data_IF_001580410139
#
_entry.id   IF_001580410139
#
_cell.length_a   1.000
_cell.length_b   1.000
_cell.length_c   1.000
_cell.angle_alpha   90.00
_cell.angle_beta   90.00
_cell.angle_gamma   90.00
#
_symmetry.space_group_name_H-M   'P 1'
#
loop_
_entity.id
_entity.type
_entity.pdbx_description
1 polymer ?
2 non-polymer ?
3 non-polymer ?
4 non-polymer ?
5 non-polymer ?
6 water ?
#
# COMPACT_ATOMS: atom_id res chain seq x y z
N UNK A 2 11.28 23.83 -3.95
CA UNK A 2 11.26 22.44 -3.39
C UNK A 2 11.32 22.46 -1.85
N UNK A 3 10.17 22.22 -1.20
CA UNK A 3 10.10 22.10 0.28
C UNK A 3 11.13 21.09 0.78
N UNK A 4 11.89 21.48 1.81
CA UNK A 4 12.93 20.61 2.37
C UNK A 4 12.63 20.10 3.79
N UNK A 5 11.60 20.67 4.43
CA UNK A 5 11.24 20.28 5.79
C UNK A 5 9.85 20.76 6.12
N UNK A 6 9.24 20.14 7.14
CA UNK A 6 7.91 20.50 7.58
C UNK A 6 7.91 20.97 9.01
N UNK A 7 9.10 21.09 9.58
CA UNK A 7 9.23 21.45 10.98
C UNK A 7 10.23 22.54 11.22
N UNK A 8 10.65 22.65 12.49
CA UNK A 8 11.60 23.70 12.89
C UNK A 8 13.02 23.17 13.12
N UNK A 9 13.23 21.88 12.90
CA UNK A 9 14.53 21.27 13.13
C UNK A 9 15.40 21.34 11.88
N UNK A 10 16.43 22.20 11.91
CA UNK A 10 17.36 22.32 10.78
C UNK A 10 18.13 21.02 10.51
N UNK A 11 18.52 20.32 11.57
CA UNK A 11 19.19 19.00 11.43
C UNK A 11 18.38 18.00 10.60
N UNK A 12 17.06 18.03 10.77
CA UNK A 12 16.16 17.16 10.00
C UNK A 12 16.22 17.29 8.48
N UNK A 13 16.51 18.49 7.98
CA UNK A 13 16.59 18.71 6.53
C UNK A 13 17.58 17.76 5.88
N UNK A 14 18.80 17.73 6.40
CA UNK A 14 19.83 16.82 5.92
C UNK A 14 19.52 15.38 6.23
N UNK A 15 18.99 15.12 7.42
CA UNK A 15 18.67 13.73 7.81
C UNK A 15 17.62 13.20 6.85
N UNK A 16 16.63 14.04 6.53
CA UNK A 16 15.55 13.60 5.67
C UNK A 16 16.14 13.30 4.30
N UNK A 17 16.97 14.22 3.81
CA UNK A 17 17.52 14.06 2.46
C UNK A 17 18.37 12.81 2.43
N UNK A 18 19.05 12.53 3.53
CA UNK A 18 19.85 11.32 3.65
C UNK A 18 18.99 10.07 3.54
N UNK A 19 17.87 10.02 4.29
CA UNK A 19 16.98 8.85 4.14
C UNK A 19 16.50 8.68 2.72
N UNK A 20 16.13 9.80 2.07
CA UNK A 20 15.57 9.78 0.73
C UNK A 20 16.54 9.34 -0.37
N UNK A 21 17.84 9.27 -0.05
CA UNK A 21 18.77 8.64 -0.97
C UNK A 21 18.34 7.19 -1.26
N UNK A 22 17.55 6.59 -0.36
CA UNK A 22 17.10 5.20 -0.55
C UNK A 22 15.70 5.06 -1.18
N UNK A 23 15.24 6.16 -1.77
CA UNK A 23 13.92 6.22 -2.40
C UNK A 23 13.62 5.09 -3.36
N UNK A 24 14.60 4.68 -4.16
CA UNK A 24 14.35 3.65 -5.19
C UNK A 24 14.65 2.23 -4.71
N UNK A 25 14.86 2.06 -3.41
CA UNK A 25 15.28 0.79 -2.83
C UNK A 25 14.22 0.18 -1.92
N UNK A 26 14.13 -1.15 -1.90
CA UNK A 26 13.23 -1.86 -1.00
C UNK A 26 13.62 -1.57 0.42
N UNK A 27 14.90 -1.24 0.64
CA UNK A 27 15.42 -1.08 1.99
C UNK A 27 15.25 0.30 2.62
N UNK A 28 14.58 1.21 1.91
CA UNK A 28 14.19 2.51 2.48
C UNK A 28 13.52 2.32 3.86
N UNK A 29 13.82 3.20 4.81
CA UNK A 29 13.19 3.12 6.11
C UNK A 29 12.18 4.26 6.30
N UNK A 30 10.89 3.93 6.13
CA UNK A 30 9.84 4.93 6.23
C UNK A 30 9.62 5.47 7.63
N UNK A 31 9.91 4.68 8.66
CA UNK A 31 9.81 5.18 10.00
C UNK A 31 10.75 6.38 10.21
N UNK A 32 11.95 6.29 9.64
CA UNK A 32 12.91 7.40 9.76
C UNK A 32 12.43 8.63 8.99
N UNK A 33 11.92 8.40 7.77
CA UNK A 33 11.28 9.48 6.98
C UNK A 33 10.22 10.21 7.80
N UNK A 34 9.36 9.45 8.49
CA UNK A 34 8.33 10.09 9.28
C UNK A 34 8.93 10.93 10.37
N UNK A 35 9.98 10.41 11.01
CA UNK A 35 10.59 11.10 12.13
C UNK A 35 11.35 12.35 11.74
N UNK A 36 11.85 12.40 10.51
CA UNK A 36 12.57 13.58 10.06
C UNK A 36 11.70 14.58 9.29
N UNK A 37 10.40 14.29 9.15
CA UNK A 37 9.51 15.12 8.32
C UNK A 37 8.36 15.69 9.13
N UNK A 38 8.52 15.70 10.45
CA UNK A 38 7.46 16.13 11.35
C UNK A 38 6.15 15.37 11.13
N UNK A 39 6.28 14.05 10.98
CA UNK A 39 5.13 13.16 10.76
C UNK A 39 4.36 13.49 9.51
N UNK A 40 5.10 13.72 8.44
CA UNK A 40 4.51 13.90 7.12
C UNK A 40 5.12 12.89 6.15
N UNK A 41 5.11 11.59 6.53
CA UNK A 41 5.74 10.65 5.62
C UNK A 41 5.01 10.54 4.29
N UNK A 42 3.69 10.68 4.28
CA UNK A 42 3.00 10.46 3.00
C UNK A 42 3.21 11.65 2.07
N UNK A 43 3.00 12.83 2.60
CA UNK A 43 3.31 14.08 1.81
C UNK A 43 4.75 14.07 1.25
N UNK A 44 5.73 13.83 2.11
CA UNK A 44 7.11 13.88 1.68
C UNK A 44 7.49 12.74 0.75
N UNK A 45 7.09 11.50 1.05
CA UNK A 45 7.50 10.43 0.15
C UNK A 45 6.82 10.60 -1.24
N UNK A 46 5.59 11.09 -1.24
CA UNK A 46 4.89 11.28 -2.52
C UNK A 46 5.54 12.40 -3.34
N UNK A 47 5.89 13.48 -2.67
CA UNK A 47 6.62 14.59 -3.33
C UNK A 47 7.93 14.06 -3.93
N UNK A 48 8.68 13.29 -3.14
CA UNK A 48 9.91 12.66 -3.60
C UNK A 48 9.73 11.74 -4.80
N UNK A 49 8.73 10.85 -4.73
CA UNK A 49 8.44 9.92 -5.83
C UNK A 49 8.06 10.65 -7.09
N UNK A 50 7.17 11.66 -6.97
CA UNK A 50 6.71 12.36 -8.18
C UNK A 50 7.83 13.13 -8.85
N UNK A 51 8.69 13.77 -8.03
CA UNK A 51 9.89 14.45 -8.56
C UNK A 51 10.89 13.48 -9.17
N UNK A 52 11.12 12.34 -8.51
CA UNK A 52 11.96 11.27 -9.05
C UNK A 52 11.50 10.80 -10.45
N UNK A 53 10.19 10.69 -10.64
CA UNK A 53 9.64 10.21 -11.90
C UNK A 53 9.24 11.33 -12.85
N UNK A 54 9.56 12.58 -12.49
CA UNK A 54 9.14 13.74 -13.28
C UNK A 54 7.66 13.81 -13.60
N UNK A 55 6.83 13.31 -12.69
CA UNK A 55 5.40 13.27 -12.91
C UNK A 55 4.70 14.63 -12.81
N UNK A 56 5.23 15.52 -11.97
CA UNK A 56 4.71 16.88 -11.89
C UNK A 56 4.92 17.59 -13.23
N UNK A 57 6.10 17.45 -13.80
CA UNK A 57 6.35 17.94 -15.17
C UNK A 57 5.50 17.26 -16.24
N UNK A 58 5.51 15.93 -16.28
CA UNK A 58 4.75 15.19 -17.31
C UNK A 58 3.26 15.57 -17.29
N UNK A 59 2.67 15.68 -16.10
CA UNK A 59 1.23 15.92 -16.02
C UNK A 59 0.83 17.36 -15.68
N UNK A 60 1.79 18.28 -15.72
CA UNK A 60 1.60 19.71 -15.45
C UNK A 60 0.86 19.93 -14.13
N UNK A 61 1.30 19.18 -13.12
CA UNK A 61 0.80 19.35 -11.75
C UNK A 61 1.60 20.43 -11.04
N UNK A 62 0.92 21.49 -10.62
CA UNK A 62 1.52 22.52 -9.80
C UNK A 62 2.06 21.90 -8.49
N UNK A 63 3.30 22.24 -8.15
CA UNK A 63 3.90 21.81 -6.87
C UNK A 63 3.04 22.22 -5.69
N UNK A 64 2.53 23.45 -5.72
CA UNK A 64 1.69 23.95 -4.63
C UNK A 64 0.40 23.15 -4.46
N UNK A 65 -0.27 22.88 -5.58
CA UNK A 65 -1.53 22.13 -5.58
C UNK A 65 -1.23 20.71 -5.04
N UNK A 66 -0.11 20.14 -5.51
CA UNK A 66 0.28 18.79 -5.11
C UNK A 66 0.42 18.71 -3.58
N UNK A 67 1.18 19.65 -3.04
CA UNK A 67 1.47 19.68 -1.62
C UNK A 67 0.20 19.85 -0.81
N UNK A 68 -0.70 20.75 -1.20
CA UNK A 68 -1.96 20.94 -0.50
C UNK A 68 -2.81 19.69 -0.54
N UNK A 69 -2.88 19.07 -1.72
CA UNK A 69 -3.69 17.86 -1.83
C UNK A 69 -3.09 16.81 -0.91
N UNK A 70 -1.78 16.61 -0.99
CA UNK A 70 -1.16 15.46 -0.29
C UNK A 70 -1.23 15.69 1.21
N UNK A 71 -0.99 16.92 1.64
CA UNK A 71 -1.14 17.24 3.07
C UNK A 71 -2.53 16.94 3.55
N UNK A 72 -3.53 17.29 2.75
CA UNK A 72 -4.91 17.10 3.16
C UNK A 72 -5.28 15.59 3.11
N UNK A 73 -4.81 14.89 2.10
CA UNK A 73 -5.04 13.40 2.07
C UNK A 73 -4.43 12.79 3.35
N UNK A 74 -3.19 13.17 3.62
CA UNK A 74 -2.52 12.62 4.82
C UNK A 74 -3.31 12.93 6.08
N UNK A 75 -3.84 14.14 6.17
CA UNK A 75 -4.68 14.52 7.30
C UNK A 75 -5.95 13.70 7.44
N UNK A 76 -6.39 13.03 6.36
CA UNK A 76 -7.58 12.15 6.44
C UNK A 76 -7.26 10.71 6.87
N UNK A 77 -5.99 10.39 7.04
CA UNK A 77 -5.56 9.17 7.75
C UNK A 77 -5.62 9.50 9.23
N UNK A 78 -6.10 8.55 10.02
CA UNK A 78 -6.30 8.74 11.46
C UNK A 78 -4.97 8.47 12.16
N UNK A 79 -4.41 9.47 12.83
CA UNK A 79 -3.12 9.27 13.52
C UNK A 79 -3.29 8.37 14.76
N UNK A 80 -4.52 8.29 15.28
CA UNK A 80 -4.83 7.40 16.43
C UNK A 80 -5.15 5.95 16.09
N UNK A 81 -5.02 5.60 14.82
CA UNK A 81 -5.18 4.22 14.37
C UNK A 81 -3.77 3.66 14.26
N UNK A 82 -3.48 2.51 14.89
CA UNK A 82 -2.08 2.12 15.06
C UNK A 82 -1.35 1.70 13.78
N UNK A 83 -2.06 1.06 12.88
CA UNK A 83 -1.45 0.56 11.67
C UNK A 83 -1.90 1.30 10.41
N UNK A 84 -3.21 1.33 10.17
CA UNK A 84 -3.82 1.97 9.00
C UNK A 84 -3.81 3.52 9.12
N UNK A 85 -2.61 4.06 9.30
CA UNK A 85 -2.42 5.53 9.34
C UNK A 85 -1.55 5.93 8.17
N UNK A 86 -1.21 7.22 8.08
CA UNK A 86 -0.44 7.65 6.90
C UNK A 86 0.94 7.03 6.69
N UNK A 87 1.57 6.47 7.73
CA UNK A 87 2.86 5.85 7.55
C UNK A 87 2.70 4.60 6.66
N UNK A 88 1.62 3.85 6.88
CA UNK A 88 1.28 2.70 6.03
C UNK A 88 1.03 3.07 4.60
N UNK A 89 0.29 4.16 4.38
CA UNK A 89 0.04 4.63 3.05
C UNK A 89 1.37 5.01 2.38
N UNK A 90 2.23 5.73 3.12
CA UNK A 90 3.55 6.14 2.60
C UNK A 90 4.38 4.94 2.16
N UNK A 91 4.41 3.92 3.03
CA UNK A 91 5.10 2.66 2.75
C UNK A 91 4.56 1.97 1.51
N UNK A 92 3.22 1.90 1.37
CA UNK A 92 2.68 1.17 0.23
C UNK A 92 2.96 1.97 -1.02
N UNK A 93 2.95 3.30 -0.89
CA UNK A 93 3.26 4.11 -2.11
C UNK A 93 4.72 3.94 -2.53
N UNK A 94 5.63 4.00 -1.57
CA UNK A 94 7.08 3.85 -1.85
C UNK A 94 7.39 2.45 -2.36
N UNK A 95 6.76 1.44 -1.77
CA UNK A 95 6.89 0.06 -2.24
C UNK A 95 6.38 -0.11 -3.66
N UNK A 96 5.23 0.49 -3.99
CA UNK A 96 4.73 0.48 -5.37
C UNK A 96 5.70 1.16 -6.33
N UNK A 97 6.26 2.29 -5.87
CA UNK A 97 7.28 2.98 -6.68
C UNK A 97 8.47 2.07 -7.02
N UNK A 98 8.92 1.28 -6.07
CA UNK A 98 9.99 0.30 -6.34
C UNK A 98 9.57 -0.82 -7.31
N UNK A 99 8.39 -1.40 -7.08
CA UNK A 99 7.89 -2.48 -7.94
C UNK A 99 7.66 -2.04 -9.36
N UNK A 100 7.28 -0.77 -9.57
CA UNK A 100 7.07 -0.25 -10.91
C UNK A 100 8.40 -0.27 -11.72
N UNK A 101 9.52 -0.16 -11.03
CA UNK A 101 10.81 -0.13 -11.73
C UNK A 101 11.51 -1.47 -11.89
N UNK A 102 10.82 -2.55 -11.52
CA UNK A 102 11.41 -3.88 -11.60
C UNK A 102 11.82 -4.17 -13.07
N UNK A 103 13.01 -4.78 -13.26
CA UNK A 103 13.53 -4.96 -14.63
C UNK A 103 12.56 -5.62 -15.61
N UNK A 104 11.90 -6.68 -15.17
CA UNK A 104 10.93 -7.44 -15.97
C UNK A 104 9.76 -6.60 -16.55
N UNK A 105 9.44 -5.47 -15.91
CA UNK A 105 8.36 -4.62 -16.39
C UNK A 105 8.86 -3.36 -17.04
N UNK A 106 10.16 -3.31 -17.33
CA UNK A 106 10.75 -2.12 -17.91
C UNK A 106 10.01 -1.74 -19.18
N UNK A 107 9.69 -0.45 -19.28
CA UNK A 107 8.99 0.13 -20.43
C UNK A 107 7.58 -0.40 -20.71
N UNK A 108 7.05 -1.25 -19.82
CA UNK A 108 5.71 -1.83 -20.01
C UNK A 108 4.58 -0.81 -19.82
N UNK A 109 4.70 0.08 -18.83
CA UNK A 109 3.58 0.95 -18.44
C UNK A 109 3.69 2.35 -18.97
N UNK A 110 2.55 2.92 -19.37
CA UNK A 110 2.45 4.33 -19.68
C UNK A 110 2.63 5.16 -18.42
N UNK A 111 2.94 6.43 -18.64
CA UNK A 111 3.07 7.41 -17.57
C UNK A 111 1.76 7.57 -16.80
N UNK A 112 0.64 7.49 -17.51
CA UNK A 112 -0.68 7.54 -16.85
C UNK A 112 -0.90 6.35 -15.93
N UNK A 113 -0.50 5.17 -16.38
CA UNK A 113 -0.56 3.96 -15.58
C UNK A 113 0.33 4.05 -14.33
N UNK A 114 1.53 4.59 -14.50
CA UNK A 114 2.46 4.80 -13.37
C UNK A 114 1.85 5.78 -12.34
N UNK A 115 1.32 6.89 -12.85
CA UNK A 115 0.65 7.90 -12.05
C UNK A 115 -0.52 7.26 -11.28
N UNK A 116 -1.38 6.53 -12.00
CA UNK A 116 -2.53 5.83 -11.39
C UNK A 116 -2.10 4.92 -10.23
N UNK A 117 -1.09 4.10 -10.45
CA UNK A 117 -0.68 3.11 -9.46
C UNK A 117 -0.16 3.76 -8.16
N UNK A 118 0.69 4.76 -8.30
CA UNK A 118 1.20 5.45 -7.11
C UNK A 118 0.10 6.21 -6.38
N UNK A 119 -0.77 6.91 -7.13
CA UNK A 119 -1.95 7.56 -6.54
C UNK A 119 -2.84 6.57 -5.81
N UNK A 120 -3.14 5.43 -6.45
CA UNK A 120 -3.90 4.38 -5.78
C UNK A 120 -3.29 3.97 -4.44
N UNK A 121 -1.98 3.67 -4.43
CA UNK A 121 -1.31 3.29 -3.21
C UNK A 121 -1.48 4.37 -2.11
N UNK A 122 -1.30 5.64 -2.50
CA UNK A 122 -1.40 6.76 -1.56
C UNK A 122 -2.76 6.85 -0.90
N UNK A 123 -3.82 6.65 -1.67
CA UNK A 123 -5.19 6.80 -1.19
C UNK A 123 -5.80 5.53 -0.60
N UNK A 124 -5.11 4.41 -0.77
CA UNK A 124 -5.80 3.11 -0.70
C UNK A 124 -6.43 2.74 0.68
N UNK A 125 -5.97 3.41 1.75
CA UNK A 125 -6.56 3.12 3.10
C UNK A 125 -7.03 4.44 3.76
N UNK A 126 -7.30 5.49 2.98
CA UNK A 126 -7.57 6.77 3.62
C UNK A 126 -8.90 6.78 4.47
N UNK A 127 -8.85 7.43 5.65
CA UNK A 127 -9.98 7.55 6.54
C UNK A 127 -10.40 6.17 7.09
N UNK A 128 -9.40 5.29 7.18
CA UNK A 128 -9.64 3.96 7.77
C UNK A 128 -9.89 4.09 9.27
N UNK A 129 -11.00 3.52 9.78
CA UNK A 129 -11.34 3.66 11.18
C UNK A 129 -10.65 2.66 12.10
N UNK A 130 -9.88 1.75 11.54
CA UNK A 130 -9.06 0.83 12.39
C UNK A 130 -9.83 -0.42 12.81
N UNK A 131 -10.90 -0.71 12.11
CA UNK A 131 -11.68 -1.97 12.30
C UNK A 131 -11.97 -2.56 10.91
N UNK A 132 -12.26 -3.86 10.87
CA UNK A 132 -12.37 -4.56 9.58
C UNK A 132 -13.74 -4.34 8.93
N UNK A 133 -13.82 -4.73 7.65
CA UNK A 133 -15.11 -4.73 6.95
C UNK A 133 -16.14 -5.56 7.71
N UNK A 134 -15.71 -6.72 8.19
CA UNK A 134 -16.67 -7.57 8.88
C UNK A 134 -17.18 -6.93 10.19
N UNK A 135 -16.32 -6.24 10.93
CA UNK A 135 -16.74 -5.49 12.13
C UNK A 135 -17.76 -4.40 11.73
N UNK A 136 -17.47 -3.66 10.66
CA UNK A 136 -18.43 -2.65 10.18
C UNK A 136 -19.81 -3.20 9.79
N UNK A 137 -19.81 -4.38 9.15
CA UNK A 137 -21.00 -5.03 8.66
C UNK A 137 -21.81 -5.53 9.87
N UNK A 138 -21.10 -6.16 10.80
CA UNK A 138 -21.73 -6.76 11.98
C UNK A 138 -22.33 -5.75 12.93
N UNK A 139 -21.83 -4.51 12.93
CA UNK A 139 -22.30 -3.49 13.86
C UNK A 139 -23.32 -2.56 13.20
N UNK A 140 -23.70 -2.90 11.98
CA UNK A 140 -24.63 -2.09 11.15
C UNK A 140 -24.17 -0.65 11.13
N UNK A 141 -22.87 -0.46 10.84
CA UNK A 141 -22.25 0.86 10.82
C UNK A 141 -22.79 1.70 9.65
N UNK A 142 -22.59 3.01 9.76
CA UNK A 142 -22.98 3.94 8.69
C UNK A 142 -22.31 3.55 7.35
N UNK A 143 -21.03 3.22 7.38
CA UNK A 143 -20.31 2.81 6.16
C UNK A 143 -20.92 1.54 5.55
N UNK A 144 -21.21 0.53 6.39
CA UNK A 144 -21.80 -0.71 5.86
C UNK A 144 -23.20 -0.47 5.22
N UNK A 145 -23.98 0.41 5.85
CA UNK A 145 -25.30 0.78 5.32
C UNK A 145 -25.14 1.59 4.01
N UNK A 146 -24.13 2.46 3.94
CA UNK A 146 -23.89 3.19 2.69
C UNK A 146 -23.52 2.25 1.54
N UNK A 147 -22.66 1.26 1.84
CA UNK A 147 -22.02 0.46 0.81
C UNK A 147 -22.55 -0.97 0.66
N UNK A 148 -23.67 -1.24 1.34
CA UNK A 148 -24.40 -2.50 1.14
C UNK A 148 -23.50 -3.69 1.37
N UNK A 149 -22.63 -3.54 2.38
CA UNK A 149 -21.75 -4.61 2.92
C UNK A 149 -20.67 -5.07 1.93
N UNK A 150 -20.51 -4.38 0.81
CA UNK A 150 -19.57 -4.87 -0.23
C UNK A 150 -18.36 -3.98 -0.37
N UNK A 151 -17.17 -4.55 -0.10
CA UNK A 151 -15.89 -3.79 -0.07
C UNK A 151 -16.12 -2.42 0.60
N UNK A 152 -16.68 -2.46 1.80
CA UNK A 152 -17.13 -1.25 2.49
C UNK A 152 -15.96 -0.27 2.66
N UNK A 153 -14.84 -0.70 3.26
CA UNK A 153 -13.74 0.26 3.52
C UNK A 153 -13.16 0.75 2.19
N UNK A 154 -13.00 -0.17 1.25
CA UNK A 154 -12.26 0.09 0.00
C UNK A 154 -13.03 1.07 -0.86
N UNK A 155 -14.36 0.93 -0.88
CA UNK A 155 -15.21 1.91 -1.57
C UNK A 155 -15.07 3.27 -0.87
N UNK A 156 -15.03 3.26 0.47
CA UNK A 156 -14.91 4.52 1.19
C UNK A 156 -13.58 5.21 0.90
N UNK A 157 -12.49 4.43 0.87
CA UNK A 157 -11.13 5.02 0.64
C UNK A 157 -11.14 5.74 -0.72
N UNK A 158 -11.73 5.08 -1.70
CA UNK A 158 -11.82 5.65 -3.05
C UNK A 158 -12.66 6.92 -3.05
N UNK A 159 -13.80 6.87 -2.41
CA UNK A 159 -14.69 8.06 -2.33
C UNK A 159 -13.99 9.26 -1.71
N UNK A 160 -13.28 9.05 -0.59
CA UNK A 160 -12.56 10.19 0.02
C UNK A 160 -11.46 10.72 -0.91
N UNK A 161 -10.70 9.81 -1.51
CA UNK A 161 -9.54 10.19 -2.28
C UNK A 161 -10.05 11.02 -3.45
N UNK A 162 -11.14 10.61 -4.06
CA UNK A 162 -11.64 11.35 -5.26
C UNK A 162 -12.41 12.59 -4.91
N UNK A 163 -13.15 12.54 -3.80
CA UNK A 163 -13.83 13.72 -3.30
C UNK A 163 -12.89 14.87 -2.98
N UNK A 164 -11.67 14.57 -2.51
CA UNK A 164 -10.71 15.63 -2.14
C UNK A 164 -10.18 16.40 -3.36
N UNK A 165 -10.36 15.83 -4.55
CA UNK A 165 -9.92 16.45 -5.81
C UNK A 165 -10.94 17.45 -6.32
N UNK A 166 -12.13 17.45 -5.73
CA UNK A 166 -13.21 18.33 -6.20
C UNK A 166 -12.98 19.83 -5.97
N UNK A 167 -12.20 20.17 -4.95
CA UNK A 167 -11.87 21.57 -4.66
C UNK A 167 -10.74 22.03 -5.59
N UNK A 168 -10.89 23.18 -6.23
CA UNK A 168 -9.86 23.70 -7.17
C UNK A 168 -8.44 23.67 -6.63
N UNK A 169 -8.29 24.15 -5.39
CA UNK A 169 -6.98 24.27 -4.75
C UNK A 169 -6.31 22.94 -4.46
N UNK A 170 -7.01 21.84 -4.70
CA UNK A 170 -6.47 20.52 -4.43
C UNK A 170 -6.51 19.65 -5.68
N UNK A 171 -7.00 20.17 -6.80
CA UNK A 171 -7.16 19.30 -7.97
C UNK A 171 -5.88 19.07 -8.75
N UNK A 172 -5.12 18.07 -8.31
CA UNK A 172 -3.86 17.71 -8.95
C UNK A 172 -3.99 17.19 -10.39
N UNK A 173 -5.19 16.77 -10.80
CA UNK A 173 -5.39 16.23 -12.17
C UNK A 173 -6.02 17.22 -13.14
N UNK A 174 -6.10 18.48 -12.71
CA UNK A 174 -6.71 19.57 -13.48
C UNK A 174 -6.23 19.64 -14.94
N UNK A 175 -4.95 19.35 -15.15
CA UNK A 175 -4.37 19.45 -16.49
C UNK A 175 -4.27 18.14 -17.25
N UNK A 176 -4.88 17.07 -16.73
CA UNK A 176 -5.08 15.88 -17.54
C UNK A 176 -6.27 16.17 -18.46
N UNK A 177 -6.36 15.43 -19.55
CA UNK A 177 -7.51 15.62 -20.42
C UNK A 177 -8.67 14.85 -19.81
N UNK A 178 -9.88 15.13 -20.29
CA UNK A 178 -11.08 14.43 -19.86
C UNK A 178 -10.93 12.92 -19.99
N UNK A 179 -10.35 12.46 -21.11
CA UNK A 179 -10.15 11.02 -21.35
C UNK A 179 -9.10 10.38 -20.43
N UNK A 180 -7.99 11.09 -20.23
CA UNK A 180 -6.97 10.70 -19.26
C UNK A 180 -7.55 10.57 -17.83
N UNK A 181 -8.33 11.54 -17.42
CA UNK A 181 -8.95 11.50 -16.08
C UNK A 181 -9.87 10.29 -15.93
N UNK A 182 -10.67 10.04 -16.95
CA UNK A 182 -11.58 8.90 -16.99
C UNK A 182 -10.83 7.58 -16.96
N UNK A 183 -9.74 7.45 -17.71
CA UNK A 183 -8.95 6.21 -17.65
C UNK A 183 -8.27 6.05 -16.27
N UNK A 184 -7.70 7.13 -15.77
CA UNK A 184 -6.98 7.04 -14.46
C UNK A 184 -8.00 6.62 -13.39
N UNK A 185 -9.17 7.26 -13.37
CA UNK A 185 -10.22 6.93 -12.35
C UNK A 185 -10.59 5.46 -12.43
N UNK A 186 -10.84 4.97 -13.64
CA UNK A 186 -11.07 3.52 -13.79
C UNK A 186 -9.95 2.63 -13.20
N UNK A 187 -8.68 2.94 -13.49
CA UNK A 187 -7.56 2.15 -13.03
C UNK A 187 -7.41 2.17 -11.52
N UNK A 188 -7.57 3.37 -10.94
CA UNK A 188 -7.39 3.55 -9.47
C UNK A 188 -8.51 2.80 -8.74
N UNK A 189 -9.73 2.91 -9.24
CA UNK A 189 -10.86 2.20 -8.61
C UNK A 189 -10.58 0.69 -8.59
N UNK A 190 -10.12 0.19 -9.73
CA UNK A 190 -9.79 -1.22 -9.89
C UNK A 190 -8.68 -1.64 -8.91
N UNK A 191 -7.63 -0.82 -8.82
CA UNK A 191 -6.51 -1.14 -7.95
C UNK A 191 -6.90 -1.09 -6.48
N UNK A 192 -7.67 -0.07 -6.08
CA UNK A 192 -7.98 0.03 -4.65
C UNK A 192 -8.93 -1.09 -4.22
N UNK A 193 -9.90 -1.37 -5.06
CA UNK A 193 -10.84 -2.45 -4.72
C UNK A 193 -10.17 -3.83 -4.62
N UNK A 194 -9.09 -4.02 -5.40
CA UNK A 194 -8.27 -5.22 -5.32
C UNK A 194 -7.48 -5.37 -4.02
N UNK A 195 -7.50 -4.35 -3.15
CA UNK A 195 -6.81 -4.46 -1.89
C UNK A 195 -7.76 -5.05 -0.80
N UNK A 196 -9.04 -5.29 -1.16
CA UNK A 196 -9.95 -5.98 -0.22
C UNK A 196 -9.52 -7.45 -0.08
N UNK A 197 -9.15 -7.89 1.11
CA UNK A 197 -8.63 -9.29 1.29
C UNK A 197 -9.67 -10.36 0.86
N UNK A 198 -10.93 -9.98 0.82
CA UNK A 198 -11.95 -10.94 0.41
C UNK A 198 -11.78 -11.35 -1.06
N UNK A 199 -11.07 -10.53 -1.84
CA UNK A 199 -10.80 -10.71 -3.26
C UNK A 199 -9.46 -11.40 -3.53
N UNK A 200 -8.72 -11.74 -2.47
CA UNK A 200 -7.32 -12.12 -2.61
C UNK A 200 -7.23 -13.48 -3.31
N UNK A 201 -8.06 -14.42 -2.85
CA UNK A 201 -7.97 -15.80 -3.41
C UNK A 201 -8.19 -15.81 -4.90
N UNK A 202 -9.16 -15.03 -5.36
CA UNK A 202 -9.48 -14.97 -6.76
C UNK A 202 -8.45 -14.20 -7.57
N UNK A 203 -7.91 -13.14 -6.96
CA UNK A 203 -6.84 -12.34 -7.55
C UNK A 203 -5.60 -13.23 -7.80
N UNK A 204 -5.25 -14.02 -6.78
CA UNK A 204 -4.09 -14.90 -6.81
C UNK A 204 -4.29 -15.97 -7.90
N UNK A 205 -5.44 -16.62 -7.88
CA UNK A 205 -5.77 -17.63 -8.90
C UNK A 205 -5.63 -17.06 -10.31
N UNK A 206 -6.20 -15.89 -10.55
CA UNK A 206 -6.08 -15.25 -11.85
C UNK A 206 -4.63 -14.85 -12.19
N UNK A 207 -3.85 -14.55 -11.15
CA UNK A 207 -2.46 -14.16 -11.36
C UNK A 207 -1.60 -15.38 -11.76
N UNK A 208 -1.70 -16.44 -10.96
CA UNK A 208 -1.10 -17.75 -11.26
C UNK A 208 -1.40 -18.15 -12.70
N UNK A 209 -2.67 -18.01 -13.06
CA UNK A 209 -3.13 -18.28 -14.42
C UNK A 209 -2.33 -17.48 -15.45
N UNK A 210 -2.23 -16.16 -15.24
CA UNK A 210 -1.44 -15.29 -16.14
C UNK A 210 0.07 -15.63 -16.18
N UNK A 211 0.61 -16.09 -15.06
CA UNK A 211 2.02 -16.45 -14.97
C UNK A 211 2.28 -17.69 -15.85
N UNK A 212 1.35 -18.64 -15.83
CA UNK A 212 1.43 -19.85 -16.65
C UNK A 212 1.65 -19.56 -18.13
N UNK A 213 0.98 -18.54 -18.65
CA UNK A 213 1.05 -18.23 -20.09
C UNK A 213 1.85 -16.97 -20.40
N UNK A 214 2.73 -16.59 -19.47
CA UNK A 214 3.51 -15.35 -19.62
C UNK A 214 4.48 -15.48 -20.79
N UNK A 215 4.58 -14.41 -21.56
CA UNK A 215 5.54 -14.32 -22.65
C UNK A 215 6.65 -13.34 -22.27
N UNK A 216 7.79 -13.90 -21.85
CA UNK A 216 9.00 -13.14 -21.55
C UNK A 216 9.77 -12.95 -22.84
N UNK A 217 9.82 -11.71 -23.34
CA UNK A 217 10.48 -11.41 -24.61
C UNK A 217 11.98 -11.71 -24.62
N UNK A 218 12.56 -11.72 -25.83
CA UNK A 218 14.00 -11.88 -26.04
C UNK A 218 14.82 -11.11 -24.99
N UNK A 219 14.59 -9.81 -24.92
CA UNK A 219 15.30 -8.92 -23.99
C UNK A 219 14.95 -9.10 -22.51
N UNK A 220 14.16 -10.13 -22.18
CA UNK A 220 13.84 -10.45 -20.77
C UNK A 220 12.67 -9.68 -20.17
N UNK A 221 11.98 -8.89 -20.98
CA UNK A 221 10.83 -8.11 -20.50
C UNK A 221 9.52 -8.86 -20.78
N UNK A 222 8.65 -8.93 -19.76
CA UNK A 222 7.30 -9.45 -19.94
C UNK A 222 6.56 -8.67 -21.03
N UNK A 223 5.88 -9.42 -21.89
CA UNK A 223 5.04 -8.85 -22.92
C UNK A 223 3.64 -8.78 -22.35
N UNK A 224 3.16 -7.56 -22.16
CA UNK A 224 1.80 -7.33 -21.67
C UNK A 224 1.24 -6.33 -22.63
N UNK A 225 0.52 -6.85 -23.62
CA UNK A 225 0.24 -6.08 -24.82
C UNK A 225 -1.15 -5.48 -24.87
N UNK A 226 -2.06 -5.95 -24.01
CA UNK A 226 -3.35 -5.25 -23.85
C UNK A 226 -3.56 -4.65 -22.46
N UNK A 227 -4.47 -3.68 -22.40
CA UNK A 227 -4.86 -3.03 -21.15
C UNK A 227 -5.27 -4.06 -20.10
N UNK A 228 -6.11 -5.00 -20.50
CA UNK A 228 -6.56 -6.03 -19.58
C UNK A 228 -5.40 -6.70 -18.85
N UNK A 229 -4.31 -6.95 -19.60
CA UNK A 229 -3.14 -7.56 -18.99
C UNK A 229 -2.38 -6.60 -18.08
N UNK A 230 -2.26 -5.35 -18.52
CA UNK A 230 -1.53 -4.36 -17.75
C UNK A 230 -2.23 -4.04 -16.44
N UNK A 231 -3.54 -3.80 -16.49
CA UNK A 231 -4.28 -3.52 -15.24
C UNK A 231 -4.27 -4.75 -14.30
N UNK A 232 -4.22 -5.97 -14.83
CA UNK A 232 -4.09 -7.11 -13.94
C UNK A 232 -2.74 -7.16 -13.21
N UNK A 233 -1.65 -6.83 -13.91
CA UNK A 233 -0.38 -6.76 -13.19
C UNK A 233 -0.42 -5.64 -12.15
N UNK A 234 -0.98 -4.48 -12.52
CA UNK A 234 -1.02 -3.32 -11.61
C UNK A 234 -1.84 -3.61 -10.35
N UNK A 235 -2.98 -4.26 -10.49
CA UNK A 235 -3.79 -4.56 -9.30
C UNK A 235 -3.06 -5.53 -8.38
N UNK A 236 -2.34 -6.50 -8.96
CA UNK A 236 -1.57 -7.39 -8.13
C UNK A 236 -0.35 -6.71 -7.53
N UNK A 237 0.26 -5.77 -8.26
CA UNK A 237 1.39 -4.99 -7.73
C UNK A 237 1.05 -4.21 -6.44
N UNK A 238 -0.04 -3.45 -6.49
CA UNK A 238 -0.49 -2.64 -5.32
C UNK A 238 -0.89 -3.59 -4.19
N UNK A 239 -1.58 -4.69 -4.56
CA UNK A 239 -1.88 -5.76 -3.58
C UNK A 239 -0.58 -6.28 -2.94
N UNK A 240 0.44 -6.55 -3.75
CA UNK A 240 1.73 -7.04 -3.22
C UNK A 240 2.36 -6.00 -2.31
N UNK A 241 2.30 -4.73 -2.73
CA UNK A 241 2.84 -3.63 -1.92
C UNK A 241 2.13 -3.55 -0.58
N UNK A 242 0.82 -3.71 -0.62
CA UNK A 242 -0.03 -3.65 0.58
C UNK A 242 0.40 -4.78 1.53
N UNK A 243 0.77 -5.92 0.95
CA UNK A 243 1.20 -7.09 1.71
C UNK A 243 2.72 -7.26 1.69
N UNK A 244 3.47 -6.15 1.72
CA UNK A 244 4.93 -6.24 1.62
C UNK A 244 5.67 -6.25 2.96
N UNK A 245 5.00 -5.98 4.08
CA UNK A 245 5.72 -5.82 5.37
C UNK A 245 6.63 -7.01 5.70
N UNK A 246 6.12 -8.25 5.54
CA UNK A 246 6.95 -9.45 5.87
C UNK A 246 8.14 -9.71 4.96
N UNK A 247 8.21 -8.98 3.85
CA UNK A 247 9.31 -9.04 2.87
C UNK A 247 10.37 -7.96 3.10
N UNK A 248 10.17 -7.13 4.12
CA UNK A 248 11.12 -6.05 4.45
C UNK A 248 12.14 -6.60 5.41
N UNK A 249 13.18 -5.82 5.69
CA UNK A 249 14.13 -6.22 6.72
C UNK A 249 13.38 -6.55 8.01
N UNK A 250 13.91 -7.51 8.76
CA UNK A 250 13.25 -7.93 10.00
C UNK A 250 12.99 -6.81 10.97
N UNK A 251 13.94 -5.88 11.10
CA UNK A 251 13.80 -4.69 11.94
C UNK A 251 12.51 -3.90 11.61
N UNK A 252 12.23 -3.72 10.32
CA UNK A 252 11.01 -3.02 9.85
C UNK A 252 9.77 -3.90 10.09
N UNK A 253 9.85 -5.14 9.64
CA UNK A 253 8.72 -6.08 9.75
C UNK A 253 8.21 -6.18 11.19
N UNK A 254 9.12 -6.30 12.16
CA UNK A 254 8.70 -6.40 13.55
C UNK A 254 7.93 -5.17 14.00
N UNK A 255 8.35 -3.98 13.57
CA UNK A 255 7.60 -2.76 13.91
C UNK A 255 6.21 -2.71 13.29
N UNK A 256 6.10 -3.14 12.04
CA UNK A 256 4.81 -3.23 11.39
C UNK A 256 3.89 -4.24 12.10
N UNK A 257 4.42 -5.42 12.43
CA UNK A 257 3.61 -6.37 13.23
C UNK A 257 3.08 -5.82 14.52
N UNK A 258 3.93 -5.17 15.31
CA UNK A 258 3.52 -4.61 16.58
C UNK A 258 2.39 -3.60 16.38
N UNK A 259 2.47 -2.83 15.29
CA UNK A 259 1.37 -1.89 15.00
C UNK A 259 0.06 -2.58 14.64
N UNK A 260 0.09 -3.54 13.70
CA UNK A 260 -1.15 -4.21 13.28
C UNK A 260 -1.76 -4.93 14.46
N UNK A 261 -0.93 -5.48 15.36
CA UNK A 261 -1.52 -6.15 16.52
C UNK A 261 -2.14 -5.20 17.49
N UNK A 262 -1.57 -4.00 17.66
CA UNK A 262 -2.20 -2.99 18.51
C UNK A 262 -3.59 -2.68 17.92
N UNK A 263 -3.65 -2.50 16.59
CA UNK A 263 -4.94 -2.21 15.95
C UNK A 263 -5.95 -3.38 16.09
N UNK A 264 -5.48 -4.59 15.76
CA UNK A 264 -6.35 -5.76 15.79
C UNK A 264 -6.85 -5.98 17.20
N UNK A 265 -5.94 -5.97 18.18
CA UNK A 265 -6.38 -6.17 19.57
C UNK A 265 -7.31 -5.08 20.12
N UNK A 266 -7.17 -3.84 19.63
CA UNK A 266 -8.14 -2.84 19.96
C UNK A 266 -9.53 -3.19 19.38
N UNK A 267 -9.59 -3.71 18.14
CA UNK A 267 -10.88 -4.15 17.60
C UNK A 267 -11.46 -5.23 18.52
N UNK A 268 -10.61 -6.18 18.92
CA UNK A 268 -11.08 -7.26 19.80
C UNK A 268 -11.69 -6.73 21.09
N UNK A 269 -11.09 -5.69 21.66
CA UNK A 269 -11.59 -5.06 22.87
C UNK A 269 -12.96 -4.40 22.62
N UNK A 270 -13.11 -3.76 21.45
CA UNK A 270 -14.40 -3.18 21.05
C UNK A 270 -15.47 -4.26 20.92
N UNK A 271 -15.13 -5.40 20.30
CA UNK A 271 -16.08 -6.51 20.16
C UNK A 271 -16.54 -6.98 21.53
N UNK A 272 -15.60 -7.11 22.47
CA UNK A 272 -15.93 -7.55 23.83
C UNK A 272 -16.83 -6.55 24.54
N UNK A 273 -16.45 -5.27 24.41
CA UNK A 273 -17.17 -4.12 24.95
C UNK A 273 -18.62 -4.05 24.46
N UNK A 274 -18.87 -4.57 23.26
CA UNK A 274 -20.20 -4.52 22.66
C UNK A 274 -20.96 -5.83 22.79
N UNK A 275 -20.39 -6.80 23.52
CA UNK A 275 -21.03 -8.11 23.68
C UNK A 275 -21.10 -8.88 22.39
N UNK A 276 -20.21 -8.51 21.45
CA UNK A 276 -20.11 -9.22 20.20
C UNK A 276 -19.28 -10.49 20.40
N UNK A 277 -19.44 -11.40 19.45
CA UNK A 277 -18.58 -12.56 19.29
C UNK A 277 -17.16 -12.09 18.90
N UNK A 278 -16.14 -12.58 19.62
CA UNK A 278 -14.75 -12.14 19.43
C UNK A 278 -14.12 -12.83 18.23
N UNK A 279 -13.54 -12.02 17.34
CA UNK A 279 -12.80 -12.53 16.19
C UNK A 279 -11.50 -13.13 16.73
N UNK A 280 -11.28 -14.43 16.52
CA UNK A 280 -10.18 -15.13 17.23
C UNK A 280 -8.82 -14.42 17.14
N UNK A 281 -8.51 -13.92 15.95
CA UNK A 281 -7.20 -13.34 15.73
C UNK A 281 -7.06 -11.88 16.22
N UNK A 282 -8.18 -11.33 16.71
CA UNK A 282 -8.19 -10.03 17.37
C UNK A 282 -8.30 -10.16 18.87
N UNK A 283 -8.25 -11.41 19.35
CA UNK A 283 -8.41 -11.62 20.80
C UNK A 283 -7.03 -11.63 21.50
N UNK A 284 -6.78 -10.57 22.26
CA UNK A 284 -5.46 -10.36 22.87
C UNK A 284 -5.21 -11.38 23.97
N UNK A 285 -6.30 -11.89 24.55
CA UNK A 285 -6.23 -12.88 25.64
C UNK A 285 -5.82 -14.27 25.18
N UNK A 286 -5.94 -14.56 23.89
CA UNK A 286 -5.66 -15.91 23.42
C UNK A 286 -4.76 -15.98 22.18
N UNK A 287 -4.84 -14.98 21.29
CA UNK A 287 -4.13 -15.06 20.03
C UNK A 287 -2.60 -14.91 20.15
N UNK A 288 -1.86 -15.79 19.46
CA UNK A 288 -0.39 -15.68 19.43
C UNK A 288 0.01 -14.79 18.27
N UNK A 289 0.69 -13.70 18.61
CA UNK A 289 1.23 -12.79 17.58
C UNK A 289 2.11 -13.55 16.59
N UNK A 290 2.98 -14.42 17.13
CA UNK A 290 3.96 -15.11 16.32
C UNK A 290 3.33 -16.19 15.42
N UNK A 291 2.40 -16.99 15.97
CA UNK A 291 1.69 -17.95 15.13
C UNK A 291 0.92 -17.25 14.01
N UNK A 292 0.34 -16.10 14.34
CA UNK A 292 -0.47 -15.37 13.36
C UNK A 292 0.35 -14.87 12.18
N UNK A 293 1.58 -14.41 12.43
CA UNK A 293 2.51 -14.07 11.34
C UNK A 293 2.94 -15.27 10.50
N UNK A 294 3.37 -16.35 11.14
CA UNK A 294 3.68 -17.56 10.39
C UNK A 294 2.52 -18.01 9.47
N UNK A 295 1.32 -18.10 10.04
CA UNK A 295 0.12 -18.49 9.30
C UNK A 295 -0.21 -17.51 8.19
N UNK A 296 -0.11 -16.21 8.52
CA UNK A 296 -0.30 -15.18 7.49
C UNK A 296 0.69 -15.33 6.34
N UNK A 297 1.96 -15.59 6.64
CA UNK A 297 2.91 -15.82 5.55
C UNK A 297 2.61 -17.10 4.75
N UNK A 298 2.49 -18.22 5.47
CA UNK A 298 2.25 -19.53 4.87
C UNK A 298 1.01 -19.55 4.00
N UNK A 299 -0.05 -18.91 4.49
CA UNK A 299 -1.34 -18.99 3.82
C UNK A 299 -1.64 -17.89 2.82
N UNK A 300 -1.06 -16.70 3.03
CA UNK A 300 -1.35 -15.54 2.17
C UNK A 300 -0.12 -14.90 1.52
N UNK A 301 0.85 -14.50 2.32
CA UNK A 301 1.95 -13.65 1.79
C UNK A 301 2.92 -14.44 0.89
N UNK A 302 3.33 -15.62 1.34
CA UNK A 302 4.26 -16.43 0.51
C UNK A 302 3.67 -16.88 -0.85
N UNK A 303 2.43 -17.44 -0.87
CA UNK A 303 1.79 -17.76 -2.14
C UNK A 303 1.67 -16.63 -3.13
N UNK A 304 1.34 -15.45 -2.62
CA UNK A 304 1.28 -14.29 -3.48
C UNK A 304 2.67 -13.89 -4.00
N UNK A 305 3.62 -13.76 -3.08
CA UNK A 305 4.98 -13.29 -3.44
C UNK A 305 5.72 -14.31 -4.30
N UNK A 306 5.51 -15.59 -3.99
CA UNK A 306 6.09 -16.66 -4.81
C UNK A 306 5.58 -16.56 -6.24
N UNK A 307 4.30 -16.21 -6.39
CA UNK A 307 3.69 -16.02 -7.69
C UNK A 307 4.17 -14.73 -8.35
N UNK A 308 4.28 -13.65 -7.57
CA UNK A 308 4.82 -12.43 -8.16
C UNK A 308 6.26 -12.70 -8.67
N UNK A 309 7.08 -13.27 -7.79
CA UNK A 309 8.51 -13.56 -8.09
C UNK A 309 8.59 -14.38 -9.35
N UNK A 310 7.70 -15.38 -9.42
CA UNK A 310 7.55 -16.19 -10.60
C UNK A 310 7.29 -15.36 -11.84
N UNK A 311 6.44 -14.34 -11.72
CA UNK A 311 6.13 -13.45 -12.84
C UNK A 311 7.30 -12.56 -13.29
N UNK A 312 8.12 -12.11 -12.35
CA UNK A 312 9.17 -11.13 -12.64
C UNK A 312 10.60 -11.72 -12.53
N UNK A 313 10.68 -13.04 -12.60
CA UNK A 313 11.96 -13.76 -12.53
C UNK A 313 13.07 -13.02 -13.27
N UNK A 314 14.25 -12.90 -12.62
CA UNK A 314 14.52 -13.27 -11.24
C UNK A 314 14.48 -12.05 -10.31
N UNK A 315 13.77 -11.00 -10.72
CA UNK A 315 13.79 -9.70 -10.00
C UNK A 315 13.51 -9.77 -8.50
N UNK A 316 12.67 -10.70 -8.09
CA UNK A 316 12.12 -10.72 -6.73
C UNK A 316 12.73 -11.78 -5.83
N UNK A 317 13.78 -12.44 -6.32
CA UNK A 317 14.38 -13.50 -5.55
C UNK A 317 14.85 -13.05 -4.17
N UNK A 318 15.45 -11.87 -4.05
CA UNK A 318 15.93 -11.44 -2.72
C UNK A 318 14.76 -11.16 -1.78
N UNK A 319 13.65 -10.69 -2.35
CA UNK A 319 12.45 -10.43 -1.56
C UNK A 319 11.93 -11.74 -1.00
N UNK A 320 11.84 -12.74 -1.88
CA UNK A 320 11.40 -14.09 -1.50
C UNK A 320 12.27 -14.69 -0.41
N UNK A 321 13.59 -14.48 -0.54
CA UNK A 321 14.53 -14.96 0.46
C UNK A 321 14.31 -14.35 1.82
N UNK A 322 14.06 -13.04 1.85
CA UNK A 322 13.90 -12.32 3.11
C UNK A 322 12.64 -12.79 3.82
N UNK A 323 11.58 -12.92 3.04
CA UNK A 323 10.26 -13.39 3.50
C UNK A 323 10.43 -14.74 4.20
N UNK A 324 11.15 -15.63 3.54
CA UNK A 324 11.42 -16.97 4.06
C UNK A 324 12.27 -16.91 5.32
N UNK A 325 13.32 -16.08 5.33
CA UNK A 325 14.04 -15.80 6.58
C UNK A 325 13.17 -15.26 7.70
N UNK A 326 12.33 -14.27 7.40
CA UNK A 326 11.47 -13.67 8.43
C UNK A 326 10.42 -14.64 9.01
N UNK A 327 9.82 -15.42 8.14
CA UNK A 327 8.94 -16.53 8.50
C UNK A 327 9.65 -17.43 9.53
N UNK A 328 10.87 -17.85 9.20
CA UNK A 328 11.66 -18.67 10.11
C UNK A 328 11.92 -18.01 11.46
N UNK A 329 12.07 -16.67 11.49
CA UNK A 329 12.35 -15.98 12.73
C UNK A 329 11.13 -16.01 13.66
N UNK A 330 9.94 -15.77 13.09
CA UNK A 330 8.70 -15.79 13.87
C UNK A 330 8.40 -17.22 14.42
N UNK A 331 8.62 -18.22 13.56
CA UNK A 331 8.44 -19.64 13.91
C UNK A 331 9.33 -19.95 15.10
N UNK A 332 10.60 -19.58 14.98
CA UNK A 332 11.54 -19.84 16.08
C UNK A 332 11.14 -19.09 17.35
N UNK A 333 10.28 -18.08 17.21
CA UNK A 333 9.77 -17.36 18.38
C UNK A 333 8.56 -18.05 19.04
N UNK A 334 8.04 -19.10 18.40
CA UNK A 334 6.96 -19.90 19.00
C UNK A 334 7.61 -20.97 19.91
N UNK A 335 7.36 -20.91 21.23
CA UNK A 335 8.04 -21.81 22.19
C UNK A 335 7.89 -23.31 21.92
N UNK A 336 6.81 -23.71 21.23
CA UNK A 336 6.58 -25.10 20.87
C UNK A 336 7.13 -25.44 19.48
N UNK A 337 7.44 -26.73 19.27
CA UNK A 337 7.93 -27.23 17.96
C UNK A 337 7.23 -26.60 16.76
#
# INVERSE_FOLDING_TARGET
MSISRFGVNTENEDHLAKELEDLNKWGLNIFNVAGYSHNRPLTCIMYAIFQERDLLKTFRISSDTFITYMMTLEDHYHSDVAYHNSLHAADVAQSTHVLLSTPALDAVFTDLEILAAIFAAAIHDVDHPGVSNQFLINTNSELALMYNDESVLENHHLAVGFKLLQEEHCDIFMNLTKKQRQTLRKMVIDMVLATDMSKHMSLLADLKTMVETKKVTSSGVLLLDNYTDRIQVLRNMVHCADLSNPTKSLELYRQWTDRIMEEFFQQGDKERERGMEISPMCDKHTASVEKSQVGFIDYIVHPLWETWADLVQPDAQDILDTLEDNRNWYQAMIPQAPAPPLDEQNRDCQGLM
#
